data_IF_208081594597
#
_entry.id   IF_208081594597
#
_cell.length_a   1.000
_cell.length_b   1.000
_cell.length_c   1.000
_cell.angle_alpha   90.00
_cell.angle_beta   90.00
_cell.angle_gamma   90.00
#
_symmetry.space_group_name_H-M   'P 1'
#
loop_
_entity.id
_entity.type
_entity.pdbx_description
1 polymer ?
#
# COMPACT_ATOMS: atom_id res chain seq x y z
N UNK A 1 30.31 -2.32 1.31
CA UNK A 1 29.64 -3.30 1.31
C UNK A 1 27.70 -3.32 1.71
N UNK A 2 27.27 -3.30 0.55
CA UNK A 2 25.63 -3.15 0.68
C UNK A 2 25.44 -4.60 1.02
N UNK A 3 24.35 -4.90 2.26
CA UNK A 3 23.45 -5.94 2.62
C UNK A 3 22.50 -5.56 2.13
N UNK A 4 21.94 -6.43 1.02
CA UNK A 4 20.79 -6.51 0.59
C UNK A 4 19.88 -7.26 1.30
N UNK A 5 18.56 -6.19 1.47
CA UNK A 5 17.68 -7.25 1.90
C UNK A 5 16.66 -7.47 1.58
N UNK A 6 16.28 -9.27 1.91
CA UNK A 6 15.31 -10.20 0.87
C UNK A 6 14.39 -9.20 -0.29
N UNK A 7 14.47 -9.35 -0.91
CA UNK A 7 12.93 -8.58 -1.87
C UNK A 7 11.76 -8.86 -0.64
N UNK A 8 11.05 -8.10 0.05
CA UNK A 8 9.85 -8.51 0.62
C UNK A 8 9.09 -7.79 -0.28
N UNK A 9 7.88 -8.95 -0.52
CA UNK A 9 6.95 -8.68 -1.54
C UNK A 9 5.80 -7.94 -1.37
N UNK A 10 5.85 -7.69 0.21
CA UNK A 10 4.92 -6.47 0.38
C UNK A 10 5.98 -4.85 0.32
N UNK A 11 5.08 -3.64 0.44
CA UNK A 11 4.07 -3.53 -0.10
C UNK A 11 3.65 -3.76 -2.01
N UNK A 12 2.66 -4.57 -2.82
CA UNK A 12 2.72 -4.81 -4.04
C UNK A 12 1.33 -4.28 -4.26
N UNK A 13 0.23 -3.57 -3.55
CA UNK A 13 -1.01 -2.73 -3.47
C UNK A 13 -0.63 -1.69 -2.89
N UNK A 14 -0.60 -0.37 -3.49
CA UNK A 14 -0.35 1.05 -2.91
C UNK A 14 -1.58 2.26 -3.21
N UNK A 15 -1.61 3.13 -2.51
CA UNK A 15 -2.55 3.93 -2.11
C UNK A 15 -1.88 5.26 -1.92
N UNK A 16 -2.13 6.30 -2.54
CA UNK A 16 -1.88 7.72 -1.60
C UNK A 16 -2.17 7.93 0.08
N UNK A 17 -1.43 7.88 0.13
CA UNK A 17 -1.57 7.68 2.35
C UNK A 17 -1.29 6.50 2.87
N UNK A 18 -0.81 5.76 2.28
CA UNK A 18 -0.23 4.63 2.59
C UNK A 18 0.94 4.90 3.36
N UNK A 19 1.31 3.97 4.63
CA UNK A 19 2.48 3.72 5.18
C UNK A 19 2.49 2.33 6.31
N UNK A 20 3.66 2.56 5.92
CA UNK A 20 4.06 1.40 7.20
C UNK A 20 5.69 1.42 7.83
N UNK A 21 5.88 0.97 8.76
CA UNK A 21 7.14 1.32 9.43
C UNK A 21 8.26 0.54 9.41
N UNK A 22 9.36 0.47 9.32
CA UNK A 22 10.54 -0.48 9.23
C UNK A 22 11.00 -0.62 10.38
N UNK A 23 11.16 -1.92 10.45
CA UNK A 23 11.56 -2.67 11.91
C UNK A 23 12.94 -2.89 12.19
N UNK A 24 13.17 -3.19 13.25
CA UNK A 24 14.58 -3.67 13.67
C UNK A 24 15.42 -4.57 12.88
N UNK A 25 14.59 -5.29 12.08
CA UNK A 25 15.39 -6.33 11.37
C UNK A 25 15.58 -5.78 10.08
N UNK A 26 15.05 -4.82 9.87
CA UNK A 26 15.79 -3.97 8.67
C UNK A 26 17.14 -3.50 8.52
N UNK A 27 17.57 -3.57 10.02
CA UNK A 27 18.69 -2.59 10.71
C UNK A 27 19.92 -3.72 11.27
N UNK A 28 20.71 -3.19 10.84
CA UNK A 28 22.40 -4.15 12.21
C UNK A 28 21.84 -4.49 13.13
N UNK A 29 22.25 -5.67 13.27
CA UNK A 29 22.06 -5.93 15.12
C UNK A 29 22.13 -4.68 16.28
N UNK A 30 21.82 -4.37 16.85
CA UNK A 30 21.57 -3.60 17.95
C UNK A 30 21.50 -1.80 17.49
N UNK A 31 20.96 -1.71 16.18
CA UNK A 31 20.46 -0.43 15.61
C UNK A 31 19.06 -0.23 15.17
N UNK A 32 18.64 1.17 15.54
CA UNK A 32 17.71 1.30 15.21
C UNK A 32 17.23 2.42 13.98
N UNK A 33 16.36 2.89 13.85
CA UNK A 33 16.36 3.39 12.53
C UNK A 33 16.64 5.37 13.16
N UNK A 34 17.12 5.87 14.03
CA UNK A 34 17.62 7.11 15.06
C UNK A 34 19.25 6.56 14.41
N UNK A 35 19.96 5.65 14.43
CA UNK A 35 21.00 5.43 13.69
C UNK A 35 21.57 5.89 12.32
N UNK A 36 20.50 5.79 11.86
CA UNK A 36 20.31 5.59 10.02
C UNK A 36 19.53 7.07 9.52
N UNK A 37 20.05 7.53 8.34
CA UNK A 37 19.69 8.62 7.50
C UNK A 37 18.72 7.70 6.17
N UNK A 38 18.11 8.29 6.03
CA UNK A 38 17.15 7.40 4.69
C UNK A 38 16.83 8.15 3.74
N UNK A 39 16.81 7.80 2.26
CA UNK A 39 16.54 8.40 1.37
C UNK A 39 15.55 7.08 0.42
N UNK A 40 15.34 7.69 -0.55
CA UNK A 40 13.99 6.75 -1.76
C UNK A 40 14.47 7.30 -3.01
N UNK A 41 15.04 6.20 -4.03
CA UNK A 41 14.77 6.63 -5.86
C UNK A 41 13.95 7.26 -6.28
N UNK A 42 12.51 7.01 -5.52
CA UNK A 42 11.30 8.10 -5.99
C UNK A 42 10.73 8.94 -5.30
N UNK A 43 10.23 10.32 -5.79
CA UNK A 43 9.62 11.19 -5.20
C UNK A 43 8.19 11.29 -4.05
N UNK A 44 7.55 9.84 -4.88
CA UNK A 44 6.58 9.64 -4.38
C UNK A 44 6.48 8.85 -3.14
N UNK A 45 7.74 8.40 -2.56
CA UNK A 45 8.09 7.30 -1.30
C UNK A 45 8.93 8.57 -0.55
N UNK A 46 8.27 8.94 0.82
CA UNK A 46 9.20 9.38 1.82
C UNK A 46 9.47 8.22 2.72
N UNK A 47 10.56 8.50 3.40
CA UNK A 47 10.75 8.10 4.91
C UNK A 47 11.39 9.25 5.75
N UNK A 48 10.83 8.81 7.00
CA UNK A 48 11.18 9.84 8.28
C UNK A 48 11.96 9.42 9.01
N UNK A 49 12.68 10.20 9.66
CA UNK A 49 13.75 10.09 11.26
C UNK A 49 13.70 8.52 11.70
N UNK A 50 12.23 8.21 11.95
CA UNK A 50 11.78 6.93 12.57
C UNK A 50 11.48 5.61 11.83
N UNK A 51 12.02 6.03 10.47
CA UNK A 51 11.94 4.66 9.60
C UNK A 51 10.34 4.91 9.09
N UNK A 52 9.53 5.69 9.20
CA UNK A 52 8.25 5.29 8.70
C UNK A 52 8.03 6.18 7.18
N UNK A 53 7.81 4.93 6.45
CA UNK A 53 7.70 5.22 4.91
C UNK A 53 5.85 5.22 4.28
N UNK A 54 5.95 6.58 3.95
CA UNK A 54 4.43 6.96 3.27
C UNK A 54 4.70 7.21 1.86
N UNK A 55 3.25 6.43 1.19
CA UNK A 55 3.16 6.73 -0.25
C UNK A 55 2.48 8.31 -0.54
N UNK A 56 3.50 9.25 -0.54
CA UNK A 56 3.01 10.53 -0.73
C UNK A 56 1.98 10.98 -1.96
N UNK A 57 1.99 10.41 -2.95
CA UNK A 57 1.35 10.90 -3.76
C UNK A 57 1.01 9.57 -4.61
N UNK A 58 0.17 8.93 -5.73
CA UNK A 58 0.18 8.12 -7.09
C UNK A 58 1.64 7.65 -7.34
N UNK A 59 2.26 6.61 -7.29
CA UNK A 59 3.14 6.19 -7.84
C UNK A 59 3.40 5.77 -9.25
N UNK A 60 4.10 4.75 -9.72
CA UNK A 60 4.32 4.09 -10.87
C UNK A 60 4.61 2.41 -10.35
N UNK A 61 5.07 1.74 -11.22
CA UNK A 61 5.32 -0.06 -11.10
C UNK A 61 6.77 -0.15 -11.03
N UNK A 62 7.84 0.86 -11.11
CA UNK A 62 8.79 0.90 -11.14
C UNK A 62 9.39 0.14 -9.81
N UNK A 63 10.49 -0.52 -9.78
CA UNK A 63 11.03 -0.44 -8.27
C UNK A 63 11.26 0.69 -7.58
N UNK A 64 11.27 0.73 -6.53
CA UNK A 64 11.90 2.08 -5.71
C UNK A 64 12.98 1.39 -4.93
N UNK A 65 13.94 2.25 -4.19
CA UNK A 65 14.98 1.65 -3.19
C UNK A 65 14.52 2.59 -2.83
N UNK A 66 14.52 1.83 -1.24
CA UNK A 66 15.11 2.38 0.03
C UNK A 66 16.25 2.23 0.44
N UNK A 67 17.00 3.52 0.92
CA UNK A 67 18.37 3.10 1.09
C UNK A 67 18.17 3.65 2.91
N UNK A 68 18.81 3.03 3.72
CA UNK A 68 19.42 3.27 5.14
C UNK A 68 20.75 3.52 5.47
N UNK A 69 21.49 4.84 5.39
CA UNK A 69 22.66 5.16 5.52
C UNK A 69 23.05 5.18 6.96
N UNK A 70 23.99 4.79 7.55
CA UNK A 70 24.62 4.75 8.98
C UNK A 70 24.95 6.32 8.97
N UNK A 71 24.56 7.37 10.22
CA UNK A 71 25.19 8.04 10.60
C UNK A 71 26.57 8.48 11.37
N UNK A 72 27.00 7.00 11.81
CA UNK A 72 28.66 6.88 12.29
C UNK A 72 29.11 6.20 10.96
N UNK A 73 28.75 5.80 10.11
CA UNK A 73 29.24 5.15 9.22
C UNK A 73 29.23 3.52 9.06
N UNK A 74 29.76 3.05 8.33
CA UNK A 74 29.57 1.29 7.80
C UNK A 74 28.42 0.76 7.10
N UNK A 75 27.70 -0.66 6.97
CA UNK A 75 27.28 -0.79 5.65
C UNK A 75 25.72 0.02 5.92
N UNK A 76 25.61 0.11 4.46
CA UNK A 76 24.30 0.75 4.47
C UNK A 76 23.70 -0.75 4.04
N UNK A 77 22.23 -0.28 4.24
CA UNK A 77 21.44 -1.34 4.57
C UNK A 77 19.92 -0.88 2.71
N UNK A 78 19.78 -1.33 2.00
CA UNK A 78 18.74 -1.30 1.07
C UNK A 78 17.47 -2.20 1.00
N UNK A 79 16.32 -1.49 1.39
CA UNK A 79 15.08 -2.64 1.05
C UNK A 79 14.78 -1.83 -0.73
N UNK A 80 13.20 -2.83 -1.23
CA UNK A 80 12.81 -2.72 -2.49
C UNK A 80 11.34 -2.76 -2.61
N UNK A 81 10.75 -1.56 -2.89
CA UNK A 81 9.61 -1.24 -2.73
C UNK A 81 8.70 -1.61 -4.24
N UNK A 82 7.99 -2.21 -4.95
CA UNK A 82 7.01 -2.38 -5.91
C UNK A 82 5.48 -2.75 -6.18
N UNK A 83 4.90 -1.27 -6.39
CA UNK A 83 3.57 -1.49 -6.44
C UNK A 83 3.32 -1.65 -7.52
N UNK A 84 2.08 -3.02 -8.15
CA UNK A 84 1.84 -3.29 -8.53
C UNK A 84 0.31 -2.73 -8.96
N UNK A 85 -0.27 -2.72 -7.97
CA UNK A 85 -1.41 -2.54 -8.17
C UNK A 85 -1.98 -1.18 -7.27
N UNK A 86 -1.96 0.47 -8.01
CA UNK A 86 -3.21 1.26 -7.36
C UNK A 86 -4.38 1.53 -7.17
N UNK A 87 -4.73 1.77 -5.80
CA UNK A 87 -5.87 2.10 -5.44
C UNK A 87 -6.58 3.74 -5.31
N UNK A 88 -7.68 3.81 -5.33
CA UNK A 88 -8.26 5.10 -5.02
C UNK A 88 -9.50 5.27 -4.36
N UNK A 89 -9.64 5.45 -3.07
CA UNK A 89 -10.47 5.98 -2.45
C UNK A 89 -12.17 6.57 -3.17
N UNK A 90 -12.93 6.95 -2.50
CA UNK A 90 -14.35 7.73 -3.04
C UNK A 90 -14.68 9.18 -2.36
N UNK A 91 -13.52 9.41 -1.22
CA UNK A 91 -13.84 10.58 -0.23
C UNK A 91 -14.56 9.82 0.74
N UNK A 92 -14.38 8.59 1.18
CA UNK A 92 -15.39 8.01 2.33
C UNK A 92 -16.81 8.20 1.82
N UNK A 93 -17.63 8.07 0.56
CA UNK A 93 -18.99 8.51 0.38
C UNK A 93 -19.60 7.01 0.11
N UNK A 94 -20.41 6.26 0.73
CA UNK A 94 -21.27 5.52 0.24
C UNK A 94 -22.00 5.73 -1.12
N UNK A 95 -21.62 4.77 -1.82
CA UNK A 95 -22.62 4.90 -3.47
C UNK A 95 -22.93 3.95 -3.55
N UNK A 96 -24.21 3.88 -4.18
CA UNK A 96 -24.79 2.77 -4.89
C UNK A 96 -24.22 2.23 -6.26
N UNK A 97 -24.03 0.82 -6.33
CA UNK A 97 -23.05 0.20 -7.23
C UNK A 97 -23.14 0.95 -8.47
N UNK A 98 -24.17 1.50 -9.04
CA UNK A 98 -23.88 1.79 -10.53
C UNK A 98 -23.17 3.28 -10.71
N UNK A 99 -23.83 4.11 -8.97
CA UNK A 99 -22.52 5.75 -8.92
C UNK A 99 -21.44 4.67 -8.76
N UNK A 100 -20.96 3.63 -7.80
CA UNK A 100 -20.02 3.43 -7.67
C UNK A 100 -18.97 3.79 -9.19
N UNK A 101 -19.72 2.07 -10.09
CA UNK A 101 -19.06 1.92 -11.33
C UNK A 101 -18.42 3.26 -12.43
N UNK A 102 -19.37 4.11 -12.62
CA UNK A 102 -19.96 5.24 -13.07
C UNK A 102 -18.26 6.20 -12.36
N UNK A 103 -18.24 6.24 -11.16
CA UNK A 103 -16.92 7.11 -10.05
C UNK A 103 -15.97 6.32 -10.92
N UNK A 104 -15.25 5.22 -10.40
CA UNK A 104 -14.41 4.51 -10.63
C UNK A 104 -14.07 4.88 -12.12
N UNK A 105 -14.91 4.11 -13.29
CA UNK A 105 -14.55 4.24 -14.59
C UNK A 105 -14.69 5.71 -15.50
N UNK A 106 -15.06 6.54 -14.96
CA UNK A 106 -15.39 8.14 -15.53
C UNK A 106 -14.81 9.20 -14.63
N UNK A 107 -14.95 9.27 -13.37
CA UNK A 107 -15.15 10.52 -12.91
C UNK A 107 -13.06 10.77 -12.59
N UNK A 108 -13.03 9.26 -12.25
CA UNK A 108 -11.31 8.98 -11.80
C UNK A 108 -10.55 8.79 -13.14
N UNK A 109 -11.35 7.82 -13.59
CA UNK A 109 -10.81 7.36 -15.19
C UNK A 109 -9.79 6.61 -15.26
N UNK A 110 -8.46 6.87 -16.27
CA UNK A 110 -7.37 6.01 -16.16
C UNK A 110 -7.43 4.63 -16.17
N UNK A 111 -8.40 4.27 -16.66
CA UNK A 111 -8.31 2.83 -16.36
C UNK A 111 -8.78 1.99 -14.77
N UNK A 112 -9.16 2.83 -13.77
CA UNK A 112 -9.57 2.54 -13.03
C UNK A 112 -11.18 2.27 -12.50
N UNK A 113 -11.45 0.59 -12.01
CA UNK A 113 -12.84 0.26 -12.15
C UNK A 113 -12.80 -0.43 -10.88
N UNK A 114 -14.04 -1.13 -10.53
CA UNK A 114 -14.46 -1.66 -8.96
C UNK A 114 -13.72 -2.65 -9.41
N UNK A 115 -12.98 -2.93 -8.09
CA UNK A 115 -12.17 -4.47 -8.37
C UNK A 115 -12.77 -5.78 -8.04
N UNK A 116 -12.32 -7.11 -8.07
CA UNK A 116 -12.31 -8.34 -8.39
C UNK A 116 -12.59 -8.43 -6.46
N UNK A 117 -12.93 -9.34 -6.20
CA UNK A 117 -13.22 -9.76 -4.31
C UNK A 117 -11.65 -10.42 -4.08
N UNK A 118 -11.06 -11.30 -4.93
CA UNK A 118 -9.53 -11.38 -4.57
C UNK A 118 -8.45 -10.46 -4.62
N UNK A 119 -8.42 -8.85 -5.30
CA UNK A 119 -7.91 -7.99 -5.02
C UNK A 119 -8.15 -6.92 -3.81
N UNK A 120 -9.56 -7.54 -3.44
CA UNK A 120 -9.64 -7.05 -2.33
C UNK A 120 -9.43 -7.69 -1.18
N UNK A 121 -9.67 -8.87 -1.04
CA UNK A 121 -8.86 -9.69 0.22
C UNK A 121 -8.83 -11.29 -0.05
N UNK A 122 -7.93 -11.51 0.73
CA UNK A 122 -7.28 -13.01 0.07
C UNK A 122 -8.01 -13.72 0.91
N UNK A 123 -9.42 -13.97 1.82
CA UNK A 123 -10.23 -14.61 2.49
C UNK A 123 -10.13 -14.24 3.81
N UNK A 124 -11.11 -14.75 4.44
CA UNK A 124 -11.12 -14.23 5.99
C UNK A 124 -10.49 -14.37 6.97
N UNK A 125 -10.08 -13.30 7.41
CA UNK A 125 -9.06 -12.86 8.68
C UNK A 125 -7.34 -13.00 8.21
N UNK A 126 -7.50 -13.09 6.83
CA UNK A 126 -5.77 -13.39 6.33
C UNK A 126 -4.91 -12.03 6.38
N UNK A 127 -3.88 -12.22 6.61
CA UNK A 127 -3.18 -10.68 6.03
C UNK A 127 -1.55 -11.30 4.97
N UNK A 128 -2.60 -11.37 3.51
CA UNK A 128 -1.34 -11.60 2.47
C UNK A 128 -1.49 -11.16 1.60
N UNK A 129 -0.02 -11.40 0.94
CA UNK A 129 0.17 -10.48 -0.24
C UNK A 129 -0.37 -10.46 -1.16
N UNK A 130 -0.86 -9.23 -2.16
CA UNK A 130 -1.66 -9.15 -3.00
C UNK A 130 -2.75 -9.05 -3.48
N UNK A 131 -3.61 -8.64 -1.89
CA UNK A 131 -4.57 -7.76 -2.34
C UNK A 131 -5.16 -6.80 -1.05
N UNK A 132 -5.67 -5.67 -1.13
CA UNK A 132 -5.75 -4.78 -0.42
C UNK A 132 -5.64 -4.78 1.00
N UNK A 133 -6.78 -5.69 2.01
CA UNK A 133 -6.66 -5.84 3.15
C UNK A 133 -6.14 -6.85 3.28
N UNK A 134 -5.28 -7.82 2.73
CA UNK A 134 -4.70 -8.84 2.83
C UNK A 134 -2.79 -7.69 3.39
N UNK A 135 -2.92 -6.75 2.51
CA UNK A 135 -1.74 -6.10 2.92
C UNK A 135 -1.43 -5.28 4.18
N UNK A 136 -2.90 -4.28 4.07
CA UNK A 136 -3.02 -2.98 4.74
C UNK A 136 -4.03 -3.54 5.59
N UNK A 137 -4.87 -3.82 5.53
CA UNK A 137 -5.77 -4.63 6.94
C UNK A 137 -6.92 -3.13 6.66
N UNK A 138 -7.73 -3.14 7.69
CA UNK A 138 -8.36 -2.03 8.21
C UNK A 138 -8.12 -0.88 7.49
N UNK A 139 -8.70 -0.05 6.30
CA UNK A 139 -8.31 0.91 5.13
C UNK A 139 -8.59 2.21 6.31
N UNK A 140 -9.61 2.23 7.20
CA UNK A 140 -9.65 3.21 7.97
C UNK A 140 -8.56 4.01 8.80
N UNK A 141 -8.03 3.01 9.31
CA UNK A 141 -6.49 3.47 9.69
C UNK A 141 -5.99 4.38 8.89
N UNK A 142 -5.68 4.51 7.57
CA UNK A 142 -5.05 5.68 6.98
C UNK A 142 -5.74 6.42 6.64
N UNK A 143 -5.89 7.58 7.99
CA UNK A 143 -6.73 8.94 7.59
C UNK A 143 -6.23 9.66 6.89
N UNK A 144 -5.09 10.00 5.68
CA UNK A 144 -5.13 11.02 4.94
C UNK A 144 -5.36 9.61 4.01
N UNK A 145 -6.01 9.12 3.74
CA UNK A 145 -6.44 8.34 2.28
C UNK A 145 -7.34 7.94 1.98
N UNK A 146 -8.76 8.36 2.99
CA UNK A 146 -9.95 8.57 2.88
C UNK A 146 -10.94 7.35 2.56
N UNK A 147 -10.53 6.24 2.91
CA UNK A 147 -10.84 4.62 2.31
C UNK A 147 -12.12 4.90 3.84
N UNK A 148 -12.78 4.37 3.30
CA UNK A 148 -14.35 3.98 3.99
C UNK A 148 -13.69 2.76 4.90
N UNK A 149 -14.07 2.47 6.24
CA UNK A 149 -13.40 1.14 6.89
C UNK A 149 -14.50 -0.13 7.05
N UNK A 150 -16.03 0.10 6.47
CA UNK A 150 -16.63 -0.89 6.36
C UNK A 150 -16.80 -2.27 5.23
N UNK A 151 -17.45 -1.49 4.11
CA UNK A 151 -18.38 -2.84 3.52
C UNK A 151 -17.42 -1.66 1.85
N UNK A 152 -16.80 -2.79 1.00
CA UNK A 152 -16.80 -2.31 -0.75
C UNK A 152 -17.37 -3.19 -0.99
N UNK A 153 -17.95 -2.62 -2.33
CA UNK A 153 -18.69 -3.03 -3.97
C UNK A 153 -17.32 -3.97 -4.28
N UNK A 154 -17.60 -5.60 -5.28
CA UNK A 154 -16.70 -6.08 -5.76
C UNK A 154 -17.34 -6.17 -7.14
N UNK A 155 -16.54 -6.13 -8.60
CA UNK A 155 -17.03 -6.77 -9.48
C UNK A 155 -17.43 -7.94 -9.61
N UNK A 156 -17.53 -8.97 -8.88
CA UNK A 156 -18.06 -10.40 -8.91
C UNK A 156 -19.34 -10.22 -8.86
N UNK A 157 -20.14 -11.11 -9.33
CA UNK A 157 -21.59 -11.30 -9.24
C UNK A 157 -21.74 -12.55 -8.18
N UNK A 158 -22.50 -12.78 -7.19
CA UNK A 158 -22.94 -13.48 -6.48
C UNK A 158 -24.32 -14.50 -7.46
N UNK A 159 -25.06 -14.49 -8.32
CA UNK A 159 -25.88 -15.18 -9.50
C UNK A 159 -27.35 -14.17 -8.88
N UNK A 160 -28.46 -14.31 -9.50
CA UNK A 160 -29.98 -13.53 -9.34
C UNK A 160 -29.95 -12.10 -9.04
N UNK A 161 -28.62 -11.36 -9.77
CA UNK A 161 -28.42 -9.95 -9.83
C UNK A 161 -27.75 -9.54 -8.45
N UNK A 162 -27.18 -10.08 -7.79
CA UNK A 162 -26.94 -9.60 -6.58
C UNK A 162 -24.90 -9.40 -7.18
N UNK A 163 -24.50 -8.67 -6.37
CA UNK A 163 -22.90 -8.37 -6.31
C UNK A 163 -22.47 -8.80 -4.35
N UNK A 164 -20.99 -9.33 -4.92
CA UNK A 164 -20.37 -9.57 -3.75
C UNK A 164 -19.94 -8.01 -3.09
N UNK A 165 -19.80 -7.98 -1.99
CA UNK A 165 -19.23 -7.20 -1.56
C UNK A 165 -18.23 -7.39 -0.21
N UNK A 166 -16.84 -6.92 0.34
CA UNK A 166 -16.33 -7.41 1.35
C UNK A 166 -15.85 -6.30 2.39
N UNK A 167 -15.64 -7.04 3.68
CA UNK A 167 -15.80 -5.72 4.79
C UNK A 167 -14.60 -6.84 5.83
#
# INVERSE_FOLDING_TARGET
>A
NSANLPTASFPSQGFTGAYYQLNNDNFAPGKTAADYAFSSSASWVGVDATGKVTFKNDGDSNTVIITATPRSGGAIYQTQVRVKGWWKDNNNIILPLSRAENYCNNEIGNGYAIPGVNLLSSGENRREIGSLFGEWGDMGHYMDADFYSEIYWSSNTAGGGRQYIVS
#
